data_IF_449423262806
#
_entry.id   IF_449423262806
#
_cell.length_a   1.000
_cell.length_b   1.000
_cell.length_c   1.000
_cell.angle_alpha   90.00
_cell.angle_beta   90.00
_cell.angle_gamma   90.00
#
_symmetry.space_group_name_H-M   'P 1'
#
loop_
_entity.id
_entity.type
_entity.pdbx_description
1 polymer ?
#
# COMPACT_ATOMS: atom_id res chain seq x y z
N UNK A 1 -6.96 -46.47 -25.82
CA UNK A 1 -8.03 -45.32 -25.34
C UNK A 1 -7.94 -45.34 -23.85
N UNK A 2 -8.20 -46.19 -22.96
CA UNK A 2 -8.31 -46.31 -21.23
C UNK A 2 -6.88 -45.68 -21.11
N UNK A 3 -5.64 -46.26 -21.79
CA UNK A 3 -4.38 -45.58 -21.44
C UNK A 3 -3.92 -43.50 -21.55
N UNK A 4 -4.56 -43.54 -22.43
CA UNK A 4 -4.69 -41.91 -22.58
C UNK A 4 -6.28 -41.00 -21.91
N UNK A 5 -6.92 -41.30 -21.66
CA UNK A 5 -7.83 -41.01 -20.61
C UNK A 5 -7.45 -40.88 -18.94
N UNK A 6 -6.45 -41.93 -18.74
CA UNK A 6 -5.94 -41.83 -17.64
C UNK A 6 -4.89 -40.80 -17.77
N UNK A 7 -4.12 -40.89 -18.42
CA UNK A 7 -3.07 -39.66 -18.56
C UNK A 7 -3.69 -38.30 -18.73
N UNK A 8 -5.08 -38.10 -18.82
CA UNK A 8 -5.50 -36.87 -18.57
C UNK A 8 -5.50 -35.81 -17.34
N UNK A 9 -5.47 -36.76 -16.02
CA UNK A 9 -6.22 -36.65 -14.87
C UNK A 9 -4.57 -35.70 -14.53
N UNK A 10 -3.58 -36.85 -14.48
CA UNK A 10 -1.97 -36.42 -14.13
C UNK A 10 -1.97 -35.26 -15.09
N UNK A 11 -2.05 -35.00 -15.94
CA UNK A 11 -2.22 -33.58 -17.19
C UNK A 11 -2.86 -32.30 -15.82
N UNK A 12 -3.99 -32.57 -16.06
CA UNK A 12 -4.60 -31.34 -15.37
C UNK A 12 -4.45 -31.20 -13.83
N UNK A 13 -3.79 -32.29 -13.32
CA UNK A 13 -3.01 -31.87 -12.01
C UNK A 13 -1.68 -31.29 -12.26
N UNK A 14 -0.79 -31.62 -12.74
CA UNK A 14 0.24 -31.24 -13.38
C UNK A 14 0.03 -29.23 -13.65
N UNK A 15 -1.08 -29.15 -14.31
CA UNK A 15 -1.44 -27.78 -14.90
C UNK A 15 -1.89 -26.76 -13.75
N UNK A 16 -2.46 -27.41 -12.83
CA UNK A 16 -3.42 -26.64 -11.61
C UNK A 16 -2.13 -26.40 -10.41
N UNK A 17 -1.05 -27.42 -10.54
CA UNK A 17 0.29 -26.87 -9.36
C UNK A 17 0.95 -25.62 -10.02
N UNK A 18 0.68 -25.48 -11.26
CA UNK A 18 1.51 -24.38 -12.02
C UNK A 18 0.65 -22.56 -12.02
N UNK A 19 -0.84 -23.03 -12.07
CA UNK A 19 -1.76 -22.18 -11.77
C UNK A 19 -1.65 -21.40 -10.71
N UNK A 20 -1.64 -22.34 -9.65
CA UNK A 20 -1.67 -22.10 -7.80
C UNK A 20 -0.13 -21.69 -7.86
N UNK A 21 0.84 -21.69 -8.16
CA UNK A 21 2.17 -21.12 -8.27
C UNK A 21 1.66 -19.61 -8.69
N UNK A 22 1.44 -19.57 -9.75
CA UNK A 22 1.60 -18.61 -10.61
C UNK A 22 0.03 -17.18 -9.59
N UNK A 23 -0.44 -18.05 -9.07
CA UNK A 23 -1.72 -17.37 -8.07
C UNK A 23 -1.22 -17.24 -6.53
N UNK A 24 0.03 -17.87 -5.88
CA UNK A 24 0.35 -17.24 -5.03
C UNK A 24 1.20 -16.25 -5.18
N UNK A 25 2.03 -15.76 -6.12
CA UNK A 25 2.96 -15.44 -6.79
C UNK A 25 2.03 -13.92 -7.14
N UNK A 26 0.66 -14.15 -7.57
CA UNK A 26 -0.36 -12.66 -7.38
C UNK A 26 -0.72 -12.24 -6.01
N UNK A 27 -1.39 -13.20 -5.25
CA UNK A 27 -1.14 -12.65 -3.82
C UNK A 27 -0.07 -11.88 -3.22
N UNK A 28 1.78 -12.20 -3.06
CA UNK A 28 2.76 -11.80 -2.60
C UNK A 28 2.39 -10.01 -3.58
N UNK A 29 2.39 -10.56 -4.53
CA UNK A 29 2.07 -9.06 -5.37
C UNK A 29 0.65 -8.39 -4.34
N UNK A 30 -0.33 -8.52 -4.09
CA UNK A 30 -1.25 -7.90 -3.46
C UNK A 30 -0.47 -7.57 -1.67
N UNK A 31 -0.29 -8.37 -1.24
CA UNK A 31 0.67 -8.16 0.00
C UNK A 31 1.09 -6.74 -0.21
N UNK A 32 2.10 -6.55 -0.82
CA UNK A 32 2.77 -5.70 -1.43
C UNK A 32 2.18 -4.27 -1.46
N UNK A 33 0.95 -4.60 -2.52
CA UNK A 33 0.24 -3.31 -2.70
C UNK A 33 -0.38 -2.81 -1.49
N UNK A 34 -1.01 -3.55 -0.48
CA UNK A 34 -1.67 -3.18 0.84
C UNK A 34 -0.25 -2.76 1.46
N UNK A 35 0.89 -3.00 1.73
CA UNK A 35 1.95 -2.44 2.44
C UNK A 35 2.49 -0.44 1.97
N UNK A 36 2.16 -0.72 0.41
CA UNK A 36 1.95 0.56 0.13
C UNK A 36 1.33 1.53 -0.14
N UNK A 37 0.06 0.89 0.06
CA UNK A 37 -1.56 1.81 0.22
C UNK A 37 -1.59 2.47 1.96
N UNK A 38 -0.37 1.37 3.15
CA UNK A 38 -0.71 1.57 4.19
C UNK A 38 0.73 2.64 4.34
N UNK A 39 0.99 2.86 3.64
CA UNK A 39 2.23 3.75 3.76
C UNK A 39 1.62 5.28 3.46
N UNK A 40 1.24 5.27 2.12
CA UNK A 40 -0.27 6.38 2.03
C UNK A 40 -0.74 6.89 3.02
N UNK A 41 -1.94 5.86 3.31
CA UNK A 41 -2.25 6.21 4.76
C UNK A 41 -1.60 7.06 5.87
N UNK A 42 -0.59 5.84 6.31
CA UNK A 42 0.15 6.91 7.17
C UNK A 42 0.58 8.06 6.94
N UNK A 43 1.31 8.11 5.92
CA UNK A 43 1.99 9.61 5.30
C UNK A 43 0.65 11.02 5.04
N UNK A 44 -0.59 10.51 4.74
CA UNK A 44 -1.52 11.19 4.80
C UNK A 44 -2.26 11.78 6.29
N UNK A 45 -1.73 10.96 7.28
CA UNK A 45 -2.02 11.16 8.84
C UNK A 45 -1.45 11.80 9.25
N UNK A 46 0.26 11.91 8.97
CA UNK A 46 0.95 12.68 9.62
C UNK A 46 0.97 13.96 8.90
N UNK A 47 0.12 14.46 7.49
CA UNK A 47 0.18 15.69 7.06
C UNK A 47 -0.83 16.39 7.11
N UNK A 48 -2.04 15.54 8.13
CA UNK A 48 -3.10 15.85 8.36
C UNK A 48 -2.57 16.48 10.21
N UNK A 49 -2.07 16.18 10.64
CA UNK A 49 -1.39 16.45 12.11
C UNK A 49 -0.87 17.34 12.13
N UNK A 50 0.50 17.64 11.02
CA UNK A 50 1.38 18.50 10.82
C UNK A 50 0.58 20.09 10.81
N UNK A 51 -0.36 19.65 9.45
CA UNK A 51 -1.45 21.21 9.30
C UNK A 51 -2.24 21.41 10.13
N UNK A 52 -2.82 20.62 11.07
CA UNK A 52 -3.31 21.16 12.22
C UNK A 52 -2.69 21.70 13.32
N UNK A 53 -1.29 21.36 13.77
CA UNK A 53 -0.17 22.08 14.51
C UNK A 53 0.16 23.56 13.46
N UNK A 54 0.22 23.58 12.69
CA UNK A 54 0.61 24.95 11.57
C UNK A 54 -0.73 25.57 12.01
N UNK A 55 -1.66 25.71 12.06
CA UNK A 55 -2.58 26.22 11.87
C UNK A 55 -2.55 27.05 13.76
N UNK A 56 -2.58 26.15 14.62
CA UNK A 56 -2.65 26.21 16.14
C UNK A 56 -1.65 27.28 16.44
N UNK A 57 -0.35 27.13 15.92
CA UNK A 57 0.74 27.86 16.01
C UNK A 57 0.60 29.07 15.35
N UNK A 58 -0.11 29.20 14.13
CA UNK A 58 -0.50 30.66 13.33
C UNK A 58 -1.22 31.20 14.41
N UNK A 59 -2.23 30.70 15.00
CA UNK A 59 -3.48 31.34 16.11
C UNK A 59 -2.70 31.77 17.01
N UNK A 60 -1.80 30.83 17.48
CA UNK A 60 -0.89 31.94 18.57
C UNK A 60 -0.38 33.10 18.46
N UNK A 61 0.30 32.67 17.02
CA UNK A 61 1.02 34.03 16.56
C UNK A 61 0.05 35.20 16.86
N UNK A 62 -0.88 35.04 16.18
CA UNK A 62 -2.17 36.24 16.00
C UNK A 62 -2.70 36.30 17.62
N UNK A 63 -3.13 36.05 18.26
CA UNK A 63 -3.26 36.04 19.61
C UNK A 63 -2.30 36.99 20.10
N UNK A 64 -0.52 36.50 20.51
CA UNK A 64 0.22 36.80 21.09
C UNK A 64 0.93 38.29 20.40
N UNK A 65 0.94 38.52 18.98
CA UNK A 65 1.33 39.48 18.18
C UNK A 65 0.26 40.61 18.44
N UNK A 66 -1.09 40.91 18.70
CA UNK A 66 -1.57 41.44 18.65
C UNK A 66 -2.09 42.20 17.30
N UNK A 67 -1.88 41.23 16.45
CA UNK A 67 -2.45 41.35 15.11
C UNK A 67 -3.73 41.70 14.47
N UNK A 68 -4.66 42.41 15.50
CA UNK A 68 -5.95 42.48 14.99
C UNK A 68 -5.20 43.67 13.53
N UNK A 69 -5.65 42.86 12.31
CA UNK A 69 -5.63 43.43 11.11
C UNK A 69 -6.96 43.89 11.49
N UNK A 70 -6.52 45.62 11.13
CA UNK A 70 -7.52 46.70 10.89
C UNK A 70 -9.10 46.67 9.90
N UNK A 71 -8.37 45.46 8.95
CA UNK A 71 -9.53 44.87 8.31
C UNK A 71 -9.89 43.39 8.43
N UNK A 72 -9.58 42.73 9.44
CA UNK A 72 -10.25 41.67 9.66
C UNK A 72 -11.51 41.91 10.83
N UNK A 73 -12.30 40.63 10.53
CA UNK A 73 -13.66 40.22 11.24
C UNK A 73 -13.13 40.45 12.49
N UNK A 74 -12.53 39.97 13.02
CA UNK A 74 -11.68 39.99 14.49
C UNK A 74 -11.11 41.60 15.13
N UNK A 75 -11.28 43.19 14.30
CA UNK A 75 -11.01 44.26 14.09
C UNK A 75 -12.59 44.97 14.28
N UNK A 76 -13.18 44.56 13.50
CA UNK A 76 -14.72 44.75 13.32
C UNK A 76 -15.76 44.32 15.03
N UNK A 77 -15.82 43.18 15.07
CA UNK A 77 -15.82 42.74 16.56
C UNK A 77 -15.58 43.15 17.77
N UNK A 78 -14.12 42.96 17.82
CA UNK A 78 -13.65 44.04 18.78
C UNK A 78 -14.28 45.68 18.91
N UNK A 79 -14.57 46.47 17.92
CA UNK A 79 -15.39 47.70 17.92
C UNK A 79 -16.80 47.60 18.16
N UNK A 80 -17.25 46.11 17.50
CA UNK A 80 -18.53 45.79 18.52
C UNK A 80 -18.88 45.52 19.53
N UNK A 81 -18.50 44.97 19.84
CA UNK A 81 -18.48 43.85 21.57
C UNK A 81 -17.46 44.35 22.73
N UNK A 82 -16.28 44.86 22.01
CA UNK A 82 -15.34 45.70 22.99
C UNK A 82 -14.07 44.60 23.20
N UNK A 83 -13.04 45.00 23.69
CA UNK A 83 -11.71 44.52 23.68
C UNK A 83 -11.86 42.89 24.68
N UNK A 84 -11.99 42.06 24.18
CA UNK A 84 -11.24 40.52 24.86
C UNK A 84 -10.71 41.36 26.39
N UNK A 85 -10.95 40.62 27.44
CA UNK A 85 -10.79 40.99 28.57
C UNK A 85 -9.00 40.66 28.49
N UNK A 86 -8.21 41.22 29.27
CA UNK A 86 -6.68 40.83 28.93
C UNK A 86 -6.55 38.95 29.80
N UNK A 87 -7.04 38.95 31.29
CA UNK A 87 -7.14 37.70 31.58
C UNK A 87 -7.80 36.54 30.52
N UNK A 88 -8.48 36.56 30.00
CA UNK A 88 -9.46 35.42 28.77
C UNK A 88 -8.33 35.40 27.72
N UNK A 89 -7.73 36.41 27.47
CA UNK A 89 -6.61 36.01 26.58
C UNK A 89 -5.41 35.57 26.87
N UNK A 90 -5.24 35.76 28.30
CA UNK A 90 -3.99 35.10 28.61
C UNK A 90 -4.81 33.41 28.86
N UNK A 91 -5.42 33.36 29.28
CA UNK A 91 -6.31 32.53 29.17
C UNK A 91 -6.30 31.15 28.25
N UNK A 92 -6.64 31.98 26.66
CA UNK A 92 -6.89 31.15 25.46
C UNK A 92 -5.46 30.86 25.04
N UNK A 93 -4.34 31.70 25.13
CA UNK A 93 -3.04 31.93 25.28
C UNK A 93 -2.39 30.24 25.56
N UNK A 94 -2.74 30.39 26.73
CA UNK A 94 -2.25 29.17 27.91
C UNK A 94 -2.84 27.70 27.25
N UNK A 95 -3.95 27.83 26.95
CA UNK A 95 -4.76 26.63 26.56
C UNK A 95 -3.98 26.15 24.36
N UNK A 96 -3.71 27.34 24.04
CA UNK A 96 -3.18 27.11 22.68
C UNK A 96 -1.88 26.53 22.93
N UNK A 97 -1.06 27.22 23.89
CA UNK A 97 0.38 26.33 23.92
C UNK A 97 0.39 25.35 24.20
N UNK A 98 -0.77 24.47 25.38
CA UNK A 98 -0.69 23.34 26.15
C UNK A 98 -1.18 22.37 25.02
N UNK A 99 -2.15 22.62 23.72
CA UNK A 99 -2.61 22.22 22.35
C UNK A 99 -1.65 21.93 21.45
N UNK A 100 -0.57 23.25 21.53
CA UNK A 100 0.72 22.81 20.07
C UNK A 100 1.46 21.95 21.36
N UNK A 101 1.85 22.24 22.56
CA UNK A 101 2.79 20.99 23.01
C UNK A 101 2.13 19.60 22.79
N UNK A 102 0.88 19.41 22.61
CA UNK A 102 0.14 17.93 22.52
C UNK A 102 0.72 17.74 21.06
N UNK A 103 0.16 18.69 19.92
CA UNK A 103 0.17 18.51 18.78
C UNK A 103 1.75 18.26 18.32
N UNK A 104 2.85 18.62 18.90
CA UNK A 104 4.11 18.49 18.61
C UNK A 104 4.62 17.18 18.90
N UNK A 105 4.00 16.89 20.18
CA UNK A 105 4.12 15.05 20.53
C UNK A 105 3.35 14.23 19.65
N UNK A 106 2.12 14.56 19.08
CA UNK A 106 1.58 13.78 18.12
C UNK A 106 2.49 13.75 16.47
N UNK A 107 2.60 14.60 15.72
CA UNK A 107 3.62 15.18 15.47
C UNK A 107 4.93 13.75 15.30
N UNK A 108 5.65 14.27 16.27
CA UNK A 108 7.22 13.52 16.90
C UNK A 108 6.50 11.93 16.40
N UNK A 109 4.96 11.48 17.19
CA UNK A 109 5.17 10.28 17.08
C UNK A 109 4.43 9.41 15.59
N UNK A 110 4.18 10.29 15.08
CA UNK A 110 3.29 9.78 13.50
C UNK A 110 4.75 9.75 12.35
N UNK A 111 5.44 10.89 12.39
CA UNK A 111 6.96 11.15 12.10
C UNK A 111 7.41 9.52 12.48
N UNK A 112 7.47 9.07 13.52
CA UNK A 112 8.70 7.85 13.59
C UNK A 112 7.33 6.49 13.46
N UNK A 113 6.30 6.86 13.45
CA UNK A 113 5.55 5.41 12.83
C UNK A 113 5.20 5.33 11.18
N UNK A 114 5.70 6.20 10.73
CA UNK A 114 5.80 6.75 8.72
C UNK A 114 7.18 6.07 8.49
N UNK A 115 8.07 6.33 9.72
CA UNK A 115 9.37 6.23 9.65
C UNK A 115 9.95 4.57 9.45
N UNK A 116 9.22 4.44 10.73
CA UNK A 116 9.37 2.92 11.23
C UNK A 116 8.55 2.14 10.10
N UNK A 117 7.33 2.18 9.41
CA UNK A 117 6.95 1.57 8.20
C UNK A 117 7.68 1.63 6.74
N UNK A 118 8.09 2.69 7.01
CA UNK A 118 8.84 2.96 5.33
C UNK A 118 10.16 1.94 5.59
N UNK A 119 10.65 1.89 6.49
CA UNK A 119 11.85 1.20 6.88
C UNK A 119 12.02 -0.19 6.65
N UNK A 120 10.72 -1.11 7.31
CA UNK A 120 10.65 -2.38 7.18
C UNK A 120 9.82 -2.74 5.62
N UNK A 121 8.91 -1.75 5.36
CA UNK A 121 8.52 -1.96 3.97
C UNK A 121 9.51 -1.93 2.61
N UNK A 122 10.57 -1.34 2.98
CA UNK A 122 11.48 -0.79 1.72
C UNK A 122 12.54 -2.52 1.42
N UNK A 123 12.56 -3.06 2.66
CA UNK A 123 13.16 -4.36 2.73
C UNK A 123 12.16 -5.47 1.61
N UNK A 124 10.90 -5.29 2.11
CA UNK A 124 10.29 -6.23 1.35
C UNK A 124 9.94 -5.99 0.16
N UNK A 125 9.69 -4.41 -0.92
CA UNK A 125 10.03 -4.28 -1.41
C UNK A 125 11.15 -4.56 -3.10
N UNK A 126 12.21 -4.29 -2.09
CA UNK A 126 13.56 -4.59 -2.66
C UNK A 126 13.76 -5.95 -2.59
N UNK A 127 13.35 -6.86 -1.80
CA UNK A 127 13.22 -8.03 -1.73
C UNK A 127 12.15 -8.30 -3.34
N UNK A 128 11.19 -8.18 -3.40
CA UNK A 128 10.38 -8.59 -4.36
C UNK A 128 10.84 -7.59 -5.73
N UNK A 129 11.44 -6.68 -5.76
CA UNK A 129 12.37 -6.17 -6.84
C UNK A 129 13.08 -7.16 -7.59
N UNK A 130 14.01 -7.89 -6.34
CA UNK A 130 15.67 -8.77 -6.70
C UNK A 130 14.81 -10.55 -7.00
N UNK A 131 13.37 -11.21 -6.69
CA UNK A 131 12.94 -12.22 -7.06
C UNK A 131 12.18 -12.18 -8.43
N UNK A 132 11.36 -11.09 -8.26
CA UNK A 132 10.10 -11.41 -9.35
C UNK A 132 10.48 -11.52 -10.39
N UNK A 133 11.88 -11.43 -11.35
CA UNK A 133 11.65 -11.71 -12.81
C UNK A 133 12.48 -12.97 -12.38
N UNK A 134 12.87 -13.55 -11.63
CA UNK A 134 13.61 -15.09 -11.54
C UNK A 134 12.25 -16.03 -11.23
N UNK A 135 11.67 -15.27 -10.33
CA UNK A 135 10.39 -16.56 -10.17
C UNK A 135 9.52 -16.61 -10.95
N UNK A 136 8.87 -15.45 -11.67
CA UNK A 136 8.08 -15.58 -12.71
C UNK A 136 8.88 -16.02 -14.04
N UNK A 137 10.16 -16.13 -14.86
CA UNK A 137 10.51 -16.82 -15.43
C UNK A 137 10.40 -18.49 -15.00
N UNK A 138 10.93 -18.99 -14.35
CA UNK A 138 11.07 -20.03 -13.65
C UNK A 138 9.60 -20.83 -13.71
N UNK A 139 9.02 -20.27 -13.04
CA UNK A 139 7.31 -20.40 -12.84
C UNK A 139 6.82 -20.70 -15.01
N UNK A 140 6.97 -19.56 -15.46
CA UNK A 140 6.50 -19.76 -16.91
C UNK A 140 7.12 -20.67 -18.06
N UNK A 141 8.94 -20.48 -17.43
CA UNK A 141 9.61 -21.73 -18.37
C UNK A 141 8.66 -22.58 -18.57
N UNK A 142 8.78 -23.52 -16.68
CA UNK A 142 8.15 -24.76 -16.68
C UNK A 142 7.05 -24.90 -17.18
N UNK A 143 5.84 -23.86 -16.98
CA UNK A 143 4.69 -24.32 -17.68
C UNK A 143 4.86 -24.74 -18.96
N UNK A 144 6.03 -24.05 -19.72
CA UNK A 144 5.88 -24.21 -21.02
C UNK A 144 6.65 -25.49 -21.48
N UNK A 145 7.68 -25.62 -20.93
CA UNK A 145 8.08 -27.17 -20.86
C UNK A 145 7.24 -28.38 -20.57
N UNK A 146 5.93 -28.06 -19.64
CA UNK A 146 4.86 -29.26 -19.46
C UNK A 146 4.12 -28.82 -20.79
N UNK A 147 3.63 -28.08 -21.18
CA UNK A 147 2.90 -27.91 -22.12
C UNK A 147 3.86 -28.40 -23.50
N UNK A 148 4.85 -28.73 -23.70
CA UNK A 148 5.80 -28.65 -24.81
C UNK A 148 5.79 -30.25 -24.75
N UNK A 149 6.06 -30.59 -23.37
CA UNK A 149 5.76 -32.65 -22.92
C UNK A 149 4.10 -32.94 -23.77
N UNK A 150 3.45 -32.59 -23.38
CA UNK A 150 2.32 -32.71 -23.54
C UNK A 150 1.51 -32.65 -24.87
N UNK A 151 2.01 -31.48 -25.52
CA UNK A 151 1.84 -31.57 -27.05
C UNK A 151 2.24 -32.52 -27.53
N UNK A 152 3.58 -32.78 -27.19
CA UNK A 152 4.68 -34.34 -27.81
C UNK A 152 4.00 -35.56 -27.36
N UNK A 153 3.28 -36.10 -26.06
CA UNK A 153 2.50 -36.96 -25.70
C UNK A 153 1.72 -37.21 -26.46
N UNK A 154 0.82 -36.14 -26.80
CA UNK A 154 -0.86 -36.24 -27.54
C UNK A 154 -0.65 -36.18 -28.89
N UNK A 155 0.68 -36.04 -29.62
CA UNK A 155 0.85 -36.34 -31.46
C UNK A 155 1.62 -37.29 -31.34
N UNK A 156 2.28 -38.03 -30.21
CA UNK A 156 2.25 -39.45 -30.38
C UNK A 156 1.29 -41.02 -29.91
N UNK A 157 0.39 -40.31 -28.99
CA UNK A 157 -0.61 -41.27 -29.02
C UNK A 157 -1.64 -41.21 -30.27
N UNK A 158 -2.13 -39.96 -30.86
CA UNK A 158 -2.32 -39.58 -32.11
C UNK A 158 -1.55 -40.41 -33.73
N UNK A 159 -0.33 -40.68 -33.46
CA UNK A 159 -0.17 -41.22 -34.61
C UNK A 159 -0.24 -42.58 -34.07
N UNK A 160 0.43 -43.24 -33.13
CA UNK A 160 0.30 -44.69 -32.95
C UNK A 160 -1.54 -44.66 -32.89
N UNK A 161 -2.53 -44.08 -32.71
CA UNK A 161 -4.13 -44.91 -33.09
C UNK A 161 -4.38 -44.36 -34.62
N UNK A 162 -3.89 -43.51 -35.21
CA UNK A 162 -3.83 -43.77 -36.62
C UNK A 162 -2.84 -44.72 -37.42
N UNK A 163 -2.14 -45.03 -37.07
CA UNK A 163 -1.67 -46.21 -37.74
C UNK A 163 -1.81 -47.20 -37.14
N UNK A 164 -2.72 -47.60 -36.31
CA UNK A 164 -3.35 -48.83 -35.97
C UNK A 164 -4.30 -48.68 -36.77
N UNK A 165 -5.03 -48.05 -37.05
CA UNK A 165 -6.41 -47.88 -37.72
C UNK A 165 -5.60 -47.94 -39.67
N UNK A 166 -4.38 -47.70 -39.93
CA UNK A 166 -4.24 -48.03 -41.14
C UNK A 166 -3.89 -49.09 -41.57
N UNK A 167 -3.48 -50.39 -40.34
CA UNK A 167 -2.64 -51.53 -40.34
C UNK A 167 -4.49 -52.47 -40.27
N UNK A 168 -5.58 -52.02 -39.72
CA UNK A 168 -6.43 -52.91 -39.87
C UNK A 168 -7.42 -52.90 -41.72
#
# INVERSE_FOLDING_TARGET
MDTFAASIDDILEEEEHFADQIKEYLYYAEALRAVCRKHELTQFELELVTQDLICKRHQREELSGGMVRTFSFKGVTNKLFGAEAPEQRGARLKLLEEQISEGEEEVREKTLECRDHVQRGLLDLQRFRKQKDKDLKEALLSLALMQVSMCKKGIQVWSNTRDCFLKM
#
